data_IF_760679772716
#
_entry.id   IF_760679772716
#
_cell.length_a   1.000
_cell.length_b   1.000
_cell.length_c   1.000
_cell.angle_alpha   90.00
_cell.angle_beta   90.00
_cell.angle_gamma   90.00
#
_symmetry.space_group_name_H-M   'P 1'
#
loop_
_entity.id
_entity.type
_entity.pdbx_description
1 polymer ?
#
# COMPACT_ATOMS: atom_id res chain seq x y z
N UNK A 1 -4.34 -15.10 20.95
CA UNK A 1 -4.54 -14.04 20.73
C UNK A 1 -4.51 -13.72 19.40
N UNK A 2 -3.55 -14.21 18.08
CA UNK A 2 -3.03 -14.03 17.14
C UNK A 2 -4.66 -14.10 15.88
N UNK A 3 -4.93 -15.16 16.14
CA UNK A 3 -6.38 -15.53 15.55
C UNK A 3 -7.42 -14.93 15.60
N UNK A 4 -7.46 -14.10 16.71
CA UNK A 4 -8.62 -13.20 17.33
C UNK A 4 -8.32 -11.71 17.23
N UNK A 5 -6.65 -11.65 16.85
CA UNK A 5 -6.55 -10.07 16.33
C UNK A 5 -7.14 -10.16 14.66
N UNK A 6 -6.69 -11.17 13.71
CA UNK A 6 -6.83 -11.51 12.85
C UNK A 6 -8.04 -11.57 11.85
N UNK A 7 -9.07 -11.70 13.22
CA UNK A 7 -10.71 -11.79 13.10
C UNK A 7 -10.79 -10.68 12.18
N UNK A 8 -12.03 -10.89 10.84
CA UNK A 8 -13.16 -11.65 10.45
C UNK A 8 -11.74 -12.94 9.70
N UNK A 9 -10.48 -12.40 9.19
CA UNK A 9 -9.53 -13.13 7.81
C UNK A 9 -9.15 -14.26 8.76
N UNK A 10 -9.16 -15.41 7.30
CA UNK A 10 -8.56 -16.19 7.83
C UNK A 10 -6.99 -16.19 8.26
N UNK A 11 -6.76 -17.81 8.81
CA UNK A 11 -5.27 -17.65 9.16
C UNK A 11 -4.35 -16.70 9.74
N UNK A 12 -3.00 -17.15 9.50
CA UNK A 12 -2.18 -16.06 10.56
C UNK A 12 -0.82 -15.80 9.83
N UNK A 13 0.11 -14.93 10.34
CA UNK A 13 1.39 -14.44 9.45
C UNK A 13 2.25 -16.26 8.85
N UNK A 14 2.73 -16.27 7.86
CA UNK A 14 3.12 -17.05 7.15
C UNK A 14 2.45 -17.59 6.18
N UNK A 15 1.22 -17.49 6.47
CA UNK A 15 0.09 -17.89 4.99
C UNK A 15 -0.41 -16.75 4.37
N UNK A 16 0.48 -16.73 3.30
CA UNK A 16 0.15 -15.64 2.20
C UNK A 16 -1.27 -15.77 1.58
N UNK A 17 -1.68 -16.72 1.09
CA UNK A 17 -3.27 -17.11 1.13
C UNK A 17 -3.81 -16.21 1.20
N UNK A 18 -3.62 -15.52 2.57
CA UNK A 18 -4.88 -15.21 3.47
C UNK A 18 -4.79 -13.75 4.29
N UNK A 19 -5.76 -13.13 4.74
CA UNK A 19 -5.69 -11.73 4.47
C UNK A 19 -5.22 -11.67 6.19
N UNK A 20 -5.57 -12.67 7.25
CA UNK A 20 -5.06 -12.71 8.38
C UNK A 20 -3.65 -12.64 8.94
N UNK A 21 -2.54 -12.70 7.69
CA UNK A 21 -1.30 -12.50 8.17
C UNK A 21 -0.64 -11.34 7.04
N UNK A 22 -1.66 -11.16 6.24
CA UNK A 22 -1.25 -10.01 5.00
C UNK A 22 -2.04 -8.90 5.04
N UNK A 23 -2.82 -8.72 5.85
CA UNK A 23 -3.80 -7.13 5.96
C UNK A 23 -3.61 -6.76 7.30
N UNK A 24 -3.05 -5.22 7.00
CA UNK A 24 -2.38 -4.43 8.09
C UNK A 24 -3.31 -3.24 8.16
N UNK A 25 -3.77 -2.61 9.42
CA UNK A 25 -4.35 -1.44 9.26
C UNK A 25 -2.87 -0.34 9.01
N UNK A 26 -3.46 0.84 7.97
CA UNK A 26 -2.63 2.09 7.70
C UNK A 26 -3.11 2.93 7.72
N UNK A 27 -2.26 4.16 8.48
CA UNK A 27 -3.05 5.44 8.66
C UNK A 27 -1.63 6.42 7.93
N UNK A 28 -2.02 7.10 7.13
CA UNK A 28 -1.59 8.05 6.62
C UNK A 28 -1.93 9.78 7.05
N UNK A 29 -1.03 10.58 7.39
CA UNK A 29 -0.92 12.35 7.85
C UNK A 29 0.17 12.79 7.22
N UNK A 30 -0.35 13.76 6.11
CA UNK A 30 0.71 14.76 5.59
C UNK A 30 -0.46 16.28 6.16
N UNK A 31 0.30 17.02 7.18
CA UNK A 31 -0.90 18.32 7.87
C UNK A 31 -0.47 18.93 6.56
N UNK A 32 -1.16 19.63 5.80
CA UNK A 32 -1.36 21.02 5.07
C UNK A 32 -1.60 20.24 2.99
N UNK A 33 -1.13 18.59 3.22
CA UNK A 33 -1.69 18.18 2.05
C UNK A 33 -3.08 17.20 2.46
N UNK A 34 -2.82 16.64 2.83
CA UNK A 34 -4.29 15.48 3.47
C UNK A 34 -5.12 16.20 4.59
N UNK A 35 -6.75 16.63 3.77
CA UNK A 35 -7.21 17.13 4.66
C UNK A 35 -7.90 15.80 5.58
N UNK A 36 -8.13 15.76 7.16
CA UNK A 36 -8.86 15.02 7.41
C UNK A 36 -9.78 14.42 7.43
N UNK A 37 -10.35 13.61 7.40
CA UNK A 37 -11.79 12.93 7.75
C UNK A 37 -12.06 11.38 8.24
N UNK A 38 -13.44 11.26 8.55
CA UNK A 38 -13.01 9.99 9.67
C UNK A 38 -13.54 9.35 8.60
N UNK A 39 -13.68 9.25 6.99
CA UNK A 39 -14.28 7.76 5.79
C UNK A 39 -12.56 7.37 5.51
N UNK A 40 -12.69 5.91 6.29
CA UNK A 40 -11.79 5.01 5.56
C UNK A 40 -11.80 5.12 4.32
N UNK A 41 -10.39 4.70 3.31
CA UNK A 41 -10.31 4.38 2.29
C UNK A 41 -9.82 2.79 1.71
N UNK A 42 -10.78 2.46 1.38
CA UNK A 42 -11.10 0.89 0.97
C UNK A 42 -10.41 0.28 -0.06
N UNK A 43 -9.81 1.13 -1.03
CA UNK A 43 -9.45 1.07 -2.16
C UNK A 43 -7.91 -0.14 -1.36
N UNK A 44 -8.19 -1.20 -2.63
CA UNK A 44 -6.76 -2.44 -1.91
C UNK A 44 -5.29 -1.99 -2.79
N UNK A 45 -4.98 -1.67 -1.51
CA UNK A 45 -3.44 -1.57 -1.59
C UNK A 45 -2.25 -2.08 -1.10
N UNK A 46 -0.59 -2.94 -1.51
CA UNK A 46 0.03 -3.45 -0.38
C UNK A 46 1.36 -2.82 -0.34
N UNK A 47 2.29 -2.86 0.32
CA UNK A 47 3.36 -2.44 1.37
C UNK A 47 4.08 -1.34 0.03
N UNK A 48 4.53 -2.41 -1.35
CA UNK A 48 5.26 -1.85 -2.24
C UNK A 48 4.49 -0.54 -3.39
N UNK A 49 3.14 -0.21 -2.78
CA UNK A 49 2.76 1.06 -3.23
C UNK A 49 3.24 2.48 -2.70
N UNK A 50 3.96 2.29 -1.57
CA UNK A 50 4.11 3.08 -0.07
C UNK A 50 5.35 4.06 -1.25
N UNK A 51 6.49 3.57 -1.82
CA UNK A 51 7.03 4.19 -2.57
C UNK A 51 6.95 4.83 -3.92
N UNK A 52 6.09 4.29 -4.64
CA UNK A 52 5.24 5.11 -6.05
C UNK A 52 4.25 6.56 -5.26
N UNK A 53 4.00 6.23 -4.07
CA UNK A 53 3.32 7.64 -3.46
C UNK A 53 3.97 8.47 -3.15
N UNK A 54 5.38 8.29 -2.12
CA UNK A 54 5.91 9.05 -1.96
C UNK A 54 6.82 10.20 -3.15
N UNK A 55 7.05 9.38 -3.93
CA UNK A 55 7.53 10.33 -5.56
C UNK A 55 6.36 10.96 -6.34
N UNK A 56 4.90 10.10 -6.10
CA UNK A 56 4.28 11.67 -6.83
C UNK A 56 4.00 12.44 -5.61
N UNK A 57 3.71 11.86 -4.45
CA UNK A 57 3.50 13.01 -3.69
C UNK A 57 4.60 14.12 -3.82
N UNK A 58 5.92 14.07 -3.96
CA UNK A 58 6.93 15.53 -3.74
C UNK A 58 6.94 15.53 -5.36
N UNK A 59 6.72 15.04 -6.42
CA UNK A 59 6.91 15.68 -7.88
C UNK A 59 7.95 14.88 -8.21
N UNK A 60 8.52 14.00 -7.62
CA UNK A 60 10.03 13.39 -8.20
C UNK A 60 9.37 12.06 -8.90
N UNK A 61 10.46 11.97 -10.60
CA UNK A 61 10.26 11.11 -11.07
C UNK A 61 11.35 9.64 -10.57
N UNK A 62 10.92 8.59 -9.97
CA UNK A 62 11.57 7.44 -9.66
C UNK A 62 13.17 7.82 -10.36
N UNK A 63 14.56 7.63 -10.13
CA UNK A 63 15.40 8.07 -10.34
C UNK A 63 16.00 6.11 -11.33
N UNK A 64 16.16 6.05 -12.32
CA UNK A 64 16.55 4.99 -13.01
C UNK A 64 18.34 4.15 -12.13
N UNK A 65 18.89 5.61 -11.94
CA UNK A 65 20.19 5.00 -10.98
C UNK A 65 20.15 5.60 -10.03
N UNK A 66 20.72 5.52 -8.90
CA UNK A 66 21.45 5.85 -7.64
C UNK A 66 22.80 5.33 -7.25
N UNK A 67 23.41 6.28 -6.68
CA UNK A 67 25.17 5.97 -6.53
C UNK A 67 25.69 4.63 -7.50
N UNK A 68 25.57 4.97 -8.88
CA UNK A 68 25.77 4.07 -9.94
C UNK A 68 25.09 2.77 -9.97
N UNK A 69 24.16 2.71 -9.47
CA UNK A 69 22.94 0.99 -9.78
C UNK A 69 22.00 1.63 -10.33
N UNK A 70 21.73 0.74 -11.40
CA UNK A 70 20.81 0.36 -11.77
C UNK A 70 19.46 0.53 -10.90
N UNK A 71 18.28 1.07 -11.33
CA UNK A 71 17.10 1.02 -10.09
C UNK A 71 16.08 0.01 -11.00
N UNK A 72 15.79 -1.29 -10.19
CA UNK A 72 14.38 -1.45 -10.54
C UNK A 72 13.15 -1.15 -10.96
N UNK A 73 12.27 -0.76 -11.74
CA UNK A 73 10.44 -0.71 -11.76
C UNK A 73 9.94 -0.90 -10.55
N UNK A 74 9.43 0.22 -9.81
CA UNK A 74 8.56 0.11 -9.04
C UNK A 74 6.83 -0.21 -9.68
N UNK A 75 6.98 -1.91 -8.95
CA UNK A 75 5.64 -2.55 -9.17
C UNK A 75 4.46 -1.96 -8.17
N UNK A 76 4.50 -1.24 -7.70
CA UNK A 76 3.52 -0.17 -6.76
C UNK A 76 2.31 0.64 -7.50
N UNK A 77 1.54 0.87 -7.37
CA UNK A 77 0.85 2.00 -7.68
C UNK A 77 0.46 3.14 -6.89
N UNK A 78 0.54 4.15 -6.55
CA UNK A 78 0.72 5.61 -5.80
C UNK A 78 -1.09 5.45 -5.11
N UNK A 79 -1.19 5.97 -3.78
CA UNK A 79 -2.34 6.60 -3.08
C UNK A 79 -3.04 7.48 -3.49
N UNK A 80 -2.31 8.58 -4.18
CA UNK A 80 -2.88 9.65 -4.10
C UNK A 80 -3.61 9.77 -4.22
N UNK A 81 -4.28 9.77 -5.34
CA UNK A 81 -5.44 9.40 -5.96
C UNK A 81 -7.08 9.47 -4.96
N UNK A 82 -6.53 8.76 -3.48
CA UNK A 82 -7.43 8.51 -2.81
C UNK A 82 -7.56 9.43 -1.69
N UNK A 83 -6.70 10.88 -1.45
CA UNK A 83 -6.35 11.66 -0.21
C UNK A 83 -7.39 12.39 -0.52
N UNK A 84 -8.10 13.04 -1.23
CA UNK A 84 -9.68 13.52 -1.68
C UNK A 84 -10.58 12.88 -2.40
N UNK A 85 -10.12 11.56 -2.73
CA UNK A 85 -11.69 11.40 -3.09
C UNK A 85 -11.89 9.61 -2.41
N UNK A 86 -12.32 9.61 -1.46
CA UNK A 86 -12.24 8.28 -0.80
C UNK A 86 -13.02 7.15 -1.60
N UNK A 87 -14.19 7.34 -2.33
CA UNK A 87 -15.04 6.13 -3.08
C UNK A 87 -14.15 6.37 -4.84
N UNK A 88 -13.10 6.57 -5.25
CA UNK A 88 -12.51 6.68 -5.94
C UNK A 88 -12.46 4.99 -6.31
N UNK A 89 -12.36 4.70 -7.92
CA UNK A 89 -12.45 3.53 -8.24
C UNK A 89 -10.95 3.11 -7.63
N UNK A 90 -10.60 1.79 -7.33
CA UNK A 90 -8.99 0.84 -7.13
C UNK A 90 -8.04 1.10 -8.19
N UNK A 91 -6.86 1.17 -7.94
CA UNK A 91 -5.84 1.57 -9.53
C UNK A 91 -4.73 0.27 -9.87
N UNK A 92 -5.37 -0.62 -8.28
CA UNK A 92 -4.67 -1.77 -8.17
C UNK A 92 -5.42 -3.01 -9.25
N UNK A 93 -4.77 -3.26 -10.19
CA UNK A 93 -5.28 -4.56 -10.56
C UNK A 93 -5.41 -5.89 -9.97
N UNK A 94 -4.19 -6.13 -9.35
CA UNK A 94 -3.50 -7.35 -9.13
C UNK A 94 -2.16 -7.14 -7.88
N UNK A 95 -2.51 -8.46 -6.99
CA UNK A 95 -1.25 -8.71 -6.34
C UNK A 95 -1.23 -9.77 -6.32
N UNK A 96 0.69 -10.11 -6.21
CA UNK A 96 1.02 -11.74 -5.84
C UNK A 96 1.54 -11.79 -4.10
N UNK A 97 1.52 -12.83 -3.96
CA UNK A 97 1.74 -12.86 -2.68
C UNK A 97 2.42 -14.27 -2.31
N UNK A 98 4.05 -14.47 -1.82
CA UNK A 98 4.12 -15.48 -1.84
C UNK A 98 5.32 -15.57 -0.53
N UNK A 99 5.31 -16.85 0.09
CA UNK A 99 6.21 -16.78 1.14
C UNK A 99 6.97 -18.10 1.36
N UNK A 100 8.14 -17.83 1.03
CA UNK A 100 9.75 -18.80 1.34
C UNK A 100 10.29 -18.84 -0.64
N UNK A 101 10.07 -18.09 -1.05
CA UNK A 101 10.65 -18.15 -2.84
C UNK A 101 9.69 -19.20 -3.79
#
# INVERSE_FOLDING_TARGET
WAWAMDTPFKSTKLVAAHFGGTRTPMAMSWPGVIKPDATPRSQFHHLNDIAPTIYEAIGITPPEMVDGWQQDKLDGVSMVYTWHNATAEGRKAQQYFEVMG
#
